data_IF_094312095264
#
_entry.id   IF_094312095264
#
_cell.length_a   1.000
_cell.length_b   1.000
_cell.length_c   1.000
_cell.angle_alpha   90.00
_cell.angle_beta   90.00
_cell.angle_gamma   90.00
#
_symmetry.space_group_name_H-M   'P 1'
#
loop_
_entity.id
_entity.type
_entity.pdbx_description
1 polymer ?
#
# COMPACT_ATOMS: atom_id res chain seq x y z
N UNK A 1 1.93 -19.42 57.01
CA UNK A 1 1.52 -18.06 57.23
C UNK A 1 1.09 -17.67 55.85
N UNK A 2 -0.55 -17.31 55.45
CA UNK A 2 -0.84 -17.38 54.07
C UNK A 2 -0.79 -16.11 53.66
N UNK A 3 -0.52 -15.59 52.22
CA UNK A 3 -0.23 -14.90 51.70
C UNK A 3 -1.66 -13.35 51.85
N UNK A 4 -1.12 -12.02 52.00
CA UNK A 4 -2.28 -11.21 51.85
C UNK A 4 -2.19 -10.82 50.27
N UNK A 5 -3.59 -11.49 49.59
CA UNK A 5 -4.41 -11.04 48.41
C UNK A 5 -5.14 -9.91 48.00
N UNK A 6 -4.17 -8.69 48.07
CA UNK A 6 -4.72 -7.41 47.70
C UNK A 6 -5.73 -7.33 46.46
N UNK A 7 -7.24 -7.01 46.62
CA UNK A 7 -8.18 -6.79 45.95
C UNK A 7 -7.51 -5.61 44.84
N UNK A 8 -7.04 -5.79 43.86
CA UNK A 8 -7.11 -4.14 42.92
C UNK A 8 -8.14 -3.76 42.10
N UNK A 9 -8.90 -3.05 42.26
CA UNK A 9 -10.45 -1.88 42.13
C UNK A 9 -10.05 -1.79 40.83
N UNK A 10 -10.30 -1.03 39.96
CA UNK A 10 -10.33 -0.36 38.52
C UNK A 10 -10.68 0.80 39.15
N UNK A 11 -9.96 1.75 38.81
CA UNK A 11 -9.87 3.74 39.23
C UNK A 11 -10.81 4.53 38.76
N UNK A 12 -11.91 3.40 37.65
CA UNK A 12 -12.50 4.31 36.87
C UNK A 12 -13.89 4.05 37.23
N UNK A 13 -14.59 5.32 37.66
CA UNK A 13 -15.82 4.75 38.63
C UNK A 13 -17.22 4.86 37.81
N UNK A 14 -16.98 4.36 36.08
CA UNK A 14 -17.72 3.80 35.63
C UNK A 14 -17.75 2.66 35.59
N UNK A 15 -17.10 1.57 36.37
CA UNK A 15 -16.00 0.60 35.80
C UNK A 15 -16.14 -0.32 37.37
N UNK A 16 -16.86 -0.95 37.30
CA UNK A 16 -16.81 -2.26 39.43
C UNK A 16 -16.07 -3.27 39.13
N UNK A 17 -14.90 -3.38 38.18
CA UNK A 17 -13.94 -4.22 38.04
C UNK A 17 -12.91 -4.14 39.34
N UNK A 18 -12.78 -5.94 39.92
CA UNK A 18 -11.89 -6.22 40.61
C UNK A 18 -11.04 -7.39 40.47
N UNK A 19 -9.46 -7.08 40.34
CA UNK A 19 -8.78 -7.94 40.20
C UNK A 19 -8.13 -8.63 41.26
N UNK A 20 -7.48 -9.80 41.58
CA UNK A 20 -6.65 -10.31 42.28
C UNK A 20 -5.07 -10.09 41.93
N UNK A 21 -4.66 -9.79 41.12
CA UNK A 21 -3.43 -8.89 40.87
C UNK A 21 -3.18 -7.88 39.79
N UNK A 22 -1.91 -7.41 39.94
CA UNK A 22 -2.17 -5.52 39.14
C UNK A 22 -2.00 -5.91 37.99
N UNK A 23 -1.42 -7.28 37.62
CA UNK A 23 -1.02 -7.25 35.89
C UNK A 23 -2.38 -7.44 35.52
N UNK A 24 -2.91 -8.08 35.88
CA UNK A 24 -4.58 -8.08 35.46
C UNK A 24 -5.35 -6.90 35.22
N UNK A 25 -5.85 -5.93 36.41
CA UNK A 25 -5.62 -4.65 36.37
C UNK A 25 -5.23 -4.20 34.89
N UNK A 26 -3.90 -4.14 35.29
CA UNK A 26 -2.74 -2.89 34.29
C UNK A 26 -3.53 -3.58 32.94
N UNK A 27 -3.87 -4.98 32.50
CA UNK A 27 -4.38 -5.27 31.15
C UNK A 27 -5.89 -5.21 31.06
N UNK A 28 -6.18 -4.87 32.14
CA UNK A 28 -7.76 -4.00 31.90
C UNK A 28 -8.07 -3.09 31.43
N UNK A 29 -7.20 -1.81 31.98
CA UNK A 29 -6.48 -0.50 32.02
C UNK A 29 -6.48 -0.18 30.90
N UNK A 30 -5.37 -1.20 30.52
CA UNK A 30 -4.85 -1.01 28.91
C UNK A 30 -5.44 -1.43 27.86
N UNK A 31 -6.38 -2.26 27.68
CA UNK A 31 -7.08 -2.70 26.93
C UNK A 31 -8.81 -3.07 26.68
N UNK A 32 -9.56 -3.11 27.86
CA UNK A 32 -10.76 -3.40 28.07
C UNK A 32 -11.53 -2.11 28.89
N UNK A 33 -11.00 -1.14 29.96
CA UNK A 33 -11.87 -0.04 30.27
C UNK A 33 -11.21 1.24 29.12
N UNK A 34 -13.05 1.21 29.25
CA UNK A 34 -13.30 2.14 28.16
C UNK A 34 -13.37 2.33 26.54
N UNK A 35 -13.30 0.74 26.60
CA UNK A 35 -12.22 0.41 25.18
C UNK A 35 -13.75 0.36 24.13
N UNK A 36 -13.61 0.57 22.79
CA UNK A 36 -14.74 0.23 21.96
C UNK A 36 -14.33 -1.21 21.60
N UNK A 37 -15.57 -2.06 20.99
CA UNK A 37 -14.96 -3.55 20.34
C UNK A 37 -14.38 -3.35 19.76
N UNK A 38 -13.58 -4.38 19.79
CA UNK A 38 -12.35 -4.25 18.98
C UNK A 38 -12.93 -5.29 17.31
N UNK A 39 -13.34 -6.11 17.61
CA UNK A 39 -13.84 -7.09 17.12
C UNK A 39 -15.19 -7.53 16.31
N UNK A 40 -15.74 -7.37 14.88
CA UNK A 40 -16.76 -7.12 14.38
C UNK A 40 -17.14 -8.57 13.76
N UNK A 41 -19.03 -8.91 13.72
CA UNK A 41 -19.30 -10.28 12.96
C UNK A 41 -19.19 -9.57 11.49
N UNK A 42 -18.71 -10.50 10.38
CA UNK A 42 -18.44 -9.84 9.20
C UNK A 42 -20.09 -9.67 8.34
N UNK A 43 -21.08 -10.58 8.54
CA UNK A 43 -22.12 -10.87 8.75
C UNK A 43 -23.20 -10.44 8.86
N UNK A 44 -22.93 -9.45 10.23
CA UNK A 44 -24.09 -8.67 10.73
C UNK A 44 -23.37 -7.08 11.46
N UNK A 45 -24.24 -6.51 12.28
CA UNK A 45 -23.70 -5.15 12.89
C UNK A 45 -23.09 -5.91 14.51
N UNK A 46 -22.97 -7.06 14.85
CA UNK A 46 -22.57 -7.47 16.41
C UNK A 46 -21.06 -6.98 16.30
N UNK A 47 -20.76 -6.86 17.41
CA UNK A 47 -19.39 -6.38 17.66
C UNK A 47 -19.02 -6.32 18.98
N UNK A 48 -17.42 -7.23 19.76
CA UNK A 48 -17.20 -7.30 20.57
C UNK A 48 -16.03 -6.85 21.32
N UNK A 49 -15.47 -6.94 22.30
CA UNK A 49 -14.41 -6.65 22.88
C UNK A 49 -13.25 -7.92 23.01
N UNK A 50 -14.03 -8.82 22.71
CA UNK A 50 -12.81 -10.34 22.25
C UNK A 50 -13.41 -10.88 21.29
N UNK A 51 -12.44 -11.78 20.90
CA UNK A 51 -12.38 -12.17 19.06
C UNK A 51 -13.58 -13.53 19.81
N UNK A 52 -13.35 -14.30 20.64
CA UNK A 52 -14.27 -15.47 20.72
C UNK A 52 -15.86 -15.14 20.63
N UNK A 53 -15.91 -14.12 21.49
CA UNK A 53 -17.30 -14.03 21.66
C UNK A 53 -18.25 -13.98 19.76
N UNK A 54 -17.37 -13.18 18.83
CA UNK A 54 -17.60 -13.03 17.66
C UNK A 54 -17.82 -14.51 16.98
N UNK A 55 -16.40 -15.38 17.64
CA UNK A 55 -16.60 -16.19 16.86
C UNK A 55 -17.77 -17.59 17.03
N UNK A 56 -18.18 -17.24 18.79
CA UNK A 56 -19.29 -17.94 18.85
C UNK A 56 -20.72 -17.56 18.36
N UNK A 57 -20.67 -15.94 18.18
CA UNK A 57 -22.01 -15.33 17.68
C UNK A 57 -21.96 -16.03 16.13
N UNK A 58 -20.71 -16.26 15.65
CA UNK A 58 -21.36 -16.58 13.74
C UNK A 58 -21.80 -17.85 14.05
N UNK A 59 -21.10 -18.99 14.91
CA UNK A 59 -21.81 -19.98 14.32
C UNK A 59 -23.33 -20.31 15.29
N UNK A 60 -23.16 -19.85 16.15
CA UNK A 60 -24.83 -19.44 16.69
C UNK A 60 -25.70 -19.06 16.02
N UNK A 61 -25.56 -17.63 14.93
CA UNK A 61 -26.56 -17.05 14.78
C UNK A 61 -26.08 -17.13 13.08
N UNK A 62 -24.97 -17.35 12.64
CA UNK A 62 -24.38 -17.82 11.19
C UNK A 62 -24.44 -19.28 10.66
N UNK A 63 -25.29 -20.17 11.11
CA UNK A 63 -24.57 -21.39 10.85
C UNK A 63 -24.29 -21.82 9.14
N UNK A 64 -24.38 -21.57 8.75
CA UNK A 64 -24.08 -21.59 7.53
C UNK A 64 -23.01 -21.00 6.61
N UNK A 65 -22.32 -20.03 6.94
CA UNK A 65 -21.27 -19.27 7.31
C UNK A 65 -19.98 -19.81 8.08
N UNK A 66 -19.04 -19.32 7.11
CA UNK A 66 -17.39 -19.75 7.22
C UNK A 66 -17.23 -18.88 9.11
N UNK A 67 -16.57 -19.39 10.09
CA UNK A 67 -16.14 -18.22 11.22
C UNK A 67 -15.23 -17.28 10.93
N UNK A 68 -15.65 -16.42 10.35
CA UNK A 68 -14.84 -15.24 10.18
C UNK A 68 -14.99 -14.13 11.41
N UNK A 69 -14.04 -13.05 11.67
CA UNK A 69 -14.13 -12.08 12.39
C UNK A 69 -13.07 -10.72 11.93
N UNK A 70 -13.91 -9.53 12.01
CA UNK A 70 -13.56 -8.70 11.32
C UNK A 70 -12.48 -7.60 12.62
N UNK A 71 -10.92 -7.54 12.39
CA UNK A 71 -10.67 -6.87 13.59
C UNK A 71 -10.71 -4.56 13.21
N UNK A 72 -11.52 -4.07 13.93
CA UNK A 72 -11.81 -2.54 14.07
C UNK A 72 -10.68 -1.50 15.01
N UNK A 73 -9.71 -0.95 13.80
CA UNK A 73 -9.14 -0.02 14.52
C UNK A 73 -7.71 -0.50 15.13
N UNK A 74 -6.97 -1.67 13.99
CA UNK A 74 -5.64 -1.44 13.10
C UNK A 74 -5.23 -0.32 12.61
N UNK A 75 -4.74 0.64 13.02
CA UNK A 75 -3.63 1.74 11.96
C UNK A 75 -2.48 1.10 11.80
N UNK A 76 -2.33 -0.19 10.98
CA UNK A 76 -1.50 -0.58 9.97
C UNK A 76 0.09 -0.40 11.24
N UNK A 77 0.12 -1.71 11.70
CA UNK A 77 1.33 -2.38 11.77
C UNK A 77 1.27 -3.51 10.74
N UNK A 78 2.33 -3.42 10.26
CA UNK A 78 2.75 -4.15 8.78
C UNK A 78 1.06 -4.79 8.16
N UNK A 79 0.69 -4.34 6.84
CA UNK A 79 0.54 -4.95 5.85
C UNK A 79 1.95 -6.10 5.73
N UNK A 80 2.12 -6.65 6.16
CA UNK A 80 2.55 -8.36 5.64
C UNK A 80 1.43 -8.50 4.28
N UNK A 81 1.77 -7.85 3.41
CA UNK A 81 1.11 -8.03 2.30
C UNK A 81 0.90 -9.79 1.73
N UNK A 82 0.89 -10.37 2.06
CA UNK A 82 1.16 -11.88 1.73
C UNK A 82 0.13 -11.78 0.61
N UNK A 83 0.59 -11.02 -0.72
CA UNK A 83 -0.60 -10.83 -1.68
C UNK A 83 0.63 -11.70 -2.68
N UNK A 84 -0.32 -12.61 -3.64
CA UNK A 84 0.24 -13.69 -4.91
C UNK A 84 0.98 -14.57 -4.71
N UNK A 85 -0.19 -15.84 -3.53
CA UNK A 85 0.47 -17.17 -4.00
C UNK A 85 -0.27 -16.87 -5.50
N UNK A 86 0.95 -16.84 -6.28
CA UNK A 86 0.92 -18.17 -7.38
C UNK A 86 0.94 -19.54 -6.57
N UNK A 87 0.56 -20.47 -6.52
CA UNK A 87 1.19 -22.15 -6.45
C UNK A 87 1.47 -22.24 -8.07
N UNK A 88 3.22 -21.97 -8.10
CA UNK A 88 4.04 -22.82 -9.11
C UNK A 88 4.86 -23.12 -7.69
N UNK A 89 4.22 -24.42 -6.95
CA UNK A 89 4.60 -25.41 -6.31
C UNK A 89 4.82 -26.56 -6.97
N UNK A 90 6.00 -26.20 -8.33
CA UNK A 90 6.22 -27.81 -8.78
C UNK A 90 7.78 -27.76 -8.72
N UNK A 91 8.52 -28.30 -7.70
CA UNK A 91 9.86 -29.02 -7.45
C UNK A 91 11.17 -28.63 -8.02
N UNK A 92 12.02 -27.76 -7.23
CA UNK A 92 12.91 -28.88 -6.86
C UNK A 92 14.14 -27.87 -8.83
N UNK A 93 15.26 -27.46 -7.60
CA UNK A 93 16.91 -27.00 -8.26
C UNK A 93 16.55 -26.49 -9.62
N UNK A 94 16.97 -25.06 -9.47
CA UNK A 94 17.43 -24.39 -10.27
C UNK A 94 17.80 -22.91 -10.05
N UNK A 95 18.99 -22.63 -9.39
CA UNK A 95 18.57 -20.67 -9.24
C UNK A 95 18.54 -20.05 -10.87
N UNK A 96 17.57 -19.73 -11.00
CA UNK A 96 17.67 -18.43 -12.03
C UNK A 96 17.44 -17.12 -11.78
N UNK A 97 18.78 -16.32 -12.59
CA UNK A 97 19.13 -15.25 -12.81
C UNK A 97 17.86 -14.80 -14.04
N UNK A 98 16.91 -14.89 -13.71
CA UNK A 98 16.01 -14.88 -15.48
C UNK A 98 14.55 -14.64 -15.03
N UNK A 99 14.38 -14.38 -13.76
CA UNK A 99 12.81 -14.41 -13.15
C UNK A 99 12.40 -12.47 -14.06
N UNK A 100 11.49 -12.68 -14.76
CA UNK A 100 11.10 -10.96 -15.18
C UNK A 100 9.66 -10.68 -14.45
N UNK A 101 9.49 -9.70 -14.35
CA UNK A 101 8.35 -9.42 -13.74
C UNK A 101 7.85 -8.59 -14.60
N UNK A 102 6.71 -8.57 -14.72
CA UNK A 102 5.46 -7.50 -15.99
C UNK A 102 4.94 -7.02 -15.43
N UNK A 103 4.22 -5.48 -16.03
CA UNK A 103 3.53 -4.91 -15.39
C UNK A 103 1.99 -5.76 -15.59
N UNK A 104 1.31 -5.12 -14.03
CA UNK A 104 0.17 -5.74 -13.96
C UNK A 104 -1.27 -5.14 -14.51
N UNK A 105 -0.83 -3.75 -15.23
CA UNK A 105 -1.83 -2.92 -15.99
C UNK A 105 -2.01 -2.89 -17.13
N UNK A 106 -3.41 -4.20 -17.73
CA UNK A 106 -3.45 -4.35 -18.83
C UNK A 106 -3.50 -3.65 -20.48
N UNK A 107 -3.38 -2.45 -20.04
CA UNK A 107 -2.92 -1.19 -21.27
C UNK A 107 -1.62 -1.24 -21.13
N UNK A 108 -0.36 -1.75 -20.50
CA UNK A 108 1.05 -1.64 -20.20
C UNK A 108 1.41 -3.16 -20.76
N UNK A 109 2.88 -3.45 -21.33
CA UNK A 109 3.32 -4.44 -21.64
C UNK A 109 4.84 -4.40 -21.27
N UNK A 110 5.37 -3.40 -20.21
CA UNK A 110 6.40 -3.10 -19.65
C UNK A 110 6.65 -4.39 -19.13
N UNK A 111 8.15 -4.96 -18.70
CA UNK A 111 8.22 -6.01 -18.18
C UNK A 111 10.26 -5.59 -17.55
N UNK A 112 10.12 -6.08 -16.30
CA UNK A 112 11.31 -5.70 -15.27
C UNK A 112 12.20 -6.76 -15.06
N UNK A 113 13.83 -6.40 -14.47
CA UNK A 113 14.97 -7.63 -13.85
C UNK A 113 14.80 -7.76 -12.86
N UNK A 114 13.85 -7.46 -12.04
CA UNK A 114 13.38 -7.12 -10.52
C UNK A 114 12.29 -6.31 -9.74
N UNK A 115 12.16 -6.39 -8.89
CA UNK A 115 10.25 -5.90 -8.33
C UNK A 115 10.76 -4.54 -7.80
N UNK A 116 11.92 -4.03 -7.98
CA UNK A 116 11.98 -2.80 -7.49
C UNK A 116 11.92 -2.10 -8.82
N UNK A 117 12.39 -2.31 -9.59
CA UNK A 117 11.95 -1.34 -10.82
C UNK A 117 10.47 -1.60 -11.42
N UNK A 118 10.14 -2.70 -11.34
CA UNK A 118 8.42 -2.73 -11.92
C UNK A 118 7.62 -1.99 -10.76
N UNK A 119 8.17 -1.93 -9.37
CA UNK A 119 6.76 -1.15 -8.51
C UNK A 119 7.59 0.50 -8.59
N UNK A 120 8.68 0.88 -9.08
CA UNK A 120 9.04 2.24 -9.23
C UNK A 120 8.08 2.59 -10.77
N UNK A 121 7.98 1.72 -11.55
CA UNK A 121 6.92 2.12 -12.82
C UNK A 121 5.48 1.92 -12.67
N UNK A 122 5.18 1.69 -11.74
CA UNK A 122 3.74 1.13 -11.17
C UNK A 122 3.58 2.43 -10.60
N UNK A 123 4.44 3.21 -9.39
CA UNK A 123 4.13 4.43 -8.83
C UNK A 123 4.46 5.76 -9.61
N UNK A 124 5.22 5.77 -10.79
CA UNK A 124 5.71 7.11 -10.99
C UNK A 124 5.59 6.88 -12.50
N UNK A 125 5.33 6.18 -13.06
CA UNK A 125 5.66 6.08 -14.90
C UNK A 125 4.28 5.04 -15.42
N UNK A 126 3.89 4.50 -14.78
CA UNK A 126 2.44 3.61 -15.30
C UNK A 126 1.53 4.81 -15.65
N UNK A 127 0.59 4.60 -16.50
CA UNK A 127 -0.33 5.53 -17.18
C UNK A 127 -0.07 6.79 -17.26
N UNK A 128 0.70 7.37 -17.22
CA UNK A 128 1.37 8.96 -17.44
C UNK A 128 1.46 9.14 -18.15
N UNK A 129 0.80 10.13 -18.73
CA UNK A 129 0.48 10.86 -20.11
C UNK A 129 2.07 11.06 -20.44
N UNK A 130 2.57 11.05 -21.78
CA UNK A 130 3.69 11.70 -22.59
C UNK A 130 4.04 13.09 -21.99
N UNK A 131 4.98 13.05 -21.32
CA UNK A 131 5.92 14.02 -20.85
C UNK A 131 6.70 15.09 -21.99
N UNK A 132 6.88 14.35 -23.02
CA UNK A 132 8.59 15.02 -23.98
C UNK A 132 7.69 14.55 -25.49
N UNK A 133 8.02 15.54 -26.23
CA UNK A 133 7.73 15.45 -27.77
C UNK A 133 9.16 16.01 -28.62
N UNK A 134 9.12 14.84 -29.58
CA UNK A 134 10.35 15.37 -30.62
C UNK A 134 10.36 16.63 -31.15
N UNK A 135 10.91 17.75 -31.45
CA UNK A 135 10.82 18.48 -32.14
C UNK A 135 10.61 18.53 -33.77
N UNK A 136 11.12 17.40 -34.24
CA UNK A 136 10.84 16.72 -35.59
C UNK A 136 9.34 16.27 -36.04
N UNK A 137 8.75 15.32 -35.07
CA UNK A 137 7.80 14.77 -35.16
C UNK A 137 7.16 14.52 -34.45
N UNK A 138 5.50 13.85 -34.44
CA UNK A 138 4.96 13.57 -33.42
C UNK A 138 5.23 12.45 -32.10
N UNK A 139 6.17 12.00 -32.48
CA UNK A 139 6.73 11.05 -31.37
C UNK A 139 7.10 11.12 -29.90
N UNK A 140 6.20 10.62 -29.05
CA UNK A 140 6.28 11.74 -27.56
C UNK A 140 6.41 10.65 -26.77
N UNK A 141 7.59 10.71 -25.72
CA UNK A 141 7.76 9.95 -24.41
C UNK A 141 7.36 10.38 -22.98
N UNK A 142 7.13 9.52 -21.72
CA UNK A 142 7.49 9.89 -20.71
C UNK A 142 8.48 10.37 -20.08
N UNK A 143 9.83 10.17 -20.82
CA UNK A 143 11.07 10.42 -20.72
C UNK A 143 11.41 11.31 -21.63
N UNK A 144 12.26 12.39 -20.99
CA UNK A 144 13.12 12.88 -22.18
C UNK A 144 14.64 12.38 -22.65
N UNK A 145 14.65 11.01 -22.09
CA UNK A 145 16.38 10.15 -22.67
C UNK A 145 15.94 9.76 -24.40
N UNK A 146 14.11 9.27 -23.61
CA UNK A 146 13.50 8.40 -25.18
C UNK A 146 13.43 9.17 -26.33
N UNK A 147 13.06 10.24 -26.06
CA UNK A 147 12.58 10.96 -27.21
C UNK A 147 14.33 11.41 -27.85
N UNK A 148 15.16 12.03 -27.38
CA UNK A 148 16.68 11.71 -27.15
C UNK A 148 16.99 10.99 -28.52
N UNK A 149 16.84 9.87 -28.13
CA UNK A 149 17.31 8.25 -28.71
C UNK A 149 16.63 8.16 -29.47
N UNK A 150 15.63 8.71 -29.75
CA UNK A 150 14.64 8.75 -31.21
C UNK A 150 14.79 9.81 -31.75
N UNK A 151 15.76 10.94 -31.56
CA UNK A 151 15.86 12.03 -32.26
C UNK A 151 17.35 11.48 -32.89
N UNK A 152 18.41 11.12 -32.71
CA UNK A 152 19.55 10.52 -32.89
C UNK A 152 19.25 9.23 -34.33
N UNK A 153 18.50 8.77 -34.13
CA UNK A 153 18.07 7.38 -34.93
C UNK A 153 17.06 7.88 -36.51
N UNK A 154 16.02 8.85 -35.90
CA UNK A 154 15.47 8.94 -37.15
C UNK A 154 15.78 10.69 -37.48
N UNK A 155 15.97 11.12 -36.79
CA UNK A 155 16.51 13.10 -37.41
C UNK A 155 18.06 13.03 -37.08
N UNK A 156 19.01 12.36 -38.46
CA UNK A 156 20.53 11.98 -37.71
C UNK A 156 21.37 13.31 -37.94
N UNK A 157 20.42 14.79 -39.04
CA UNK A 157 20.87 16.10 -38.80
C UNK A 157 20.37 16.67 -38.41
N UNK A 158 19.45 16.41 -36.87
CA UNK A 158 18.44 16.90 -36.04
C UNK A 158 19.40 16.80 -34.50
N UNK A 159 19.37 18.01 -34.32
CA UNK A 159 19.51 18.01 -32.65
C UNK A 159 18.84 17.50 -31.75
N UNK A 160 19.33 17.00 -31.17
CA UNK A 160 18.89 16.09 -29.93
C UNK A 160 17.59 17.12 -28.68
N UNK A 161 16.96 18.27 -29.63
CA UNK A 161 16.07 18.82 -28.72
C UNK A 161 14.63 17.91 -28.17
N UNK A 162 13.80 18.64 -27.41
CA UNK A 162 12.74 17.89 -26.83
C UNK A 162 12.06 19.09 -26.48
N UNK A 163 10.89 19.27 -26.80
CA UNK A 163 9.42 19.90 -26.41
C UNK A 163 8.94 18.98 -24.67
N UNK A 164 8.96 20.10 -23.94
CA UNK A 164 8.02 19.56 -22.66
C UNK A 164 7.12 19.65 -22.60
N UNK A 165 5.96 18.68 -22.53
CA UNK A 165 4.46 19.02 -22.74
C UNK A 165 3.56 20.00 -21.28
N UNK A 166 4.84 19.70 -20.23
CA UNK A 166 3.77 20.15 -18.83
C UNK A 166 4.91 20.22 -18.43
N UNK A 167 5.22 21.40 -17.18
CA UNK A 167 6.44 21.46 -15.98
C UNK A 167 5.35 20.36 -14.45
N UNK A 168 6.76 20.04 -14.43
CA UNK A 168 6.78 19.00 -12.95
C UNK A 168 7.86 19.16 -11.41
N UNK A 169 8.01 20.34 -12.02
CA UNK A 169 9.24 20.47 -11.06
C UNK A 169 9.25 22.07 -10.01
N UNK A 170 8.60 21.41 -9.12
CA UNK A 170 8.86 22.70 -7.72
C UNK A 170 9.96 22.21 -7.10
N UNK A 171 11.14 22.61 -7.56
CA UNK A 171 12.47 22.99 -6.45
C UNK A 171 13.46 23.24 -8.13
N UNK A 172 14.16 24.62 -7.37
CA UNK A 172 14.98 25.22 -8.00
C UNK A 172 16.45 24.71 -8.07
N UNK A 173 17.22 25.25 -9.28
CA UNK A 173 18.77 26.10 -9.52
C UNK A 173 18.58 26.41 -10.82
N UNK A 174 18.92 27.65 -11.01
CA UNK A 174 19.81 28.94 -11.76
C UNK A 174 20.20 28.41 -12.96
N UNK A 175 20.02 29.02 -13.51
CA UNK A 175 20.40 29.22 -14.98
C UNK A 175 19.91 30.03 -16.23
N UNK A 176 19.64 31.31 -16.45
CA UNK A 176 19.03 32.16 -17.50
C UNK A 176 18.41 31.70 -18.67
N UNK A 177 17.03 32.37 -18.33
CA UNK A 177 16.55 33.48 -19.63
C UNK A 177 15.86 32.48 -20.58
N UNK A 178 14.39 32.68 -20.82
CA UNK A 178 13.95 32.86 -21.97
C UNK A 178 12.02 32.44 -21.79
N UNK A 179 11.30 33.70 -21.43
CA UNK A 179 9.65 33.89 -21.44
C UNK A 179 9.48 34.19 -22.71
N UNK A 180 8.07 34.24 -22.90
CA UNK A 180 7.30 33.19 -23.86
C UNK A 180 6.35 33.59 -24.64
N UNK A 181 5.70 32.79 -25.51
CA UNK A 181 5.16 33.25 -26.55
C UNK A 181 3.63 31.89 -26.91
N UNK A 182 2.70 32.96 -26.88
CA UNK A 182 1.32 32.35 -26.69
C UNK A 182 1.15 32.00 -28.36
N UNK A 183 0.69 31.38 -28.83
CA UNK A 183 -1.03 31.36 -29.58
C UNK A 183 -1.71 30.23 -29.82
N UNK A 184 -2.80 30.39 -29.92
CA UNK A 184 -4.28 29.78 -30.24
C UNK A 184 -3.86 29.26 -31.93
N UNK A 185 -4.56 28.43 -32.22
CA UNK A 185 -5.34 27.73 -33.42
C UNK A 185 -6.32 26.91 -32.74
#
# INVERSE_FOLDING_TARGET
MGALMGNFSCPNPNCSKNFKWKKNLAYHLKYQCEKPPRYKCPYCEYASKWRKDVERHVQTMHPLEDVKVIEIGKAKEEIKFEWYIYPVALEKKTSPASVKYPCLNPNCRSTYANQYRLRFHMKHECGKPPRYLCVYCNYKSVYKHDVQKHARRKHPNGDNAVIELYNTTGKHRSGNVGKPVYYQY
#
